data_IF_633354082843
#
_entry.id   IF_633354082843
#
_cell.length_a   1.000
_cell.length_b   1.000
_cell.length_c   1.000
_cell.angle_alpha   90.00
_cell.angle_beta   90.00
_cell.angle_gamma   90.00
#
_symmetry.space_group_name_H-M   'P 1'
#
loop_
_entity.id
_entity.type
_entity.pdbx_description
1 polymer ?
#
# COMPACT_ATOMS: atom_id res chain seq x y z
N UNK A 1 45.31 4.30 3.43
CA UNK A 1 44.31 4.70 4.51
C UNK A 1 43.89 6.57 4.46
N UNK A 2 42.90 6.29 4.27
CA UNK A 2 41.94 7.70 3.50
C UNK A 2 41.14 7.53 5.05
N UNK A 3 40.59 8.76 5.51
CA UNK A 3 40.67 9.16 7.12
C UNK A 3 38.96 9.16 7.05
N UNK A 4 38.87 9.03 8.16
CA UNK A 4 37.98 8.68 8.76
C UNK A 4 37.04 10.37 9.57
N UNK A 5 36.66 11.30 9.22
CA UNK A 5 36.82 12.48 9.51
C UNK A 5 35.32 12.22 9.31
N UNK A 6 34.39 12.48 10.54
CA UNK A 6 32.85 12.27 10.74
C UNK A 6 32.94 14.01 10.29
N UNK A 7 31.75 14.02 8.60
CA UNK A 7 30.92 15.04 8.56
C UNK A 7 30.20 15.20 9.35
N UNK A 8 30.23 16.58 10.11
CA UNK A 8 29.50 17.29 10.98
C UNK A 8 28.08 17.70 10.82
N UNK A 9 26.91 16.55 10.68
CA UNK A 9 25.53 17.16 10.22
C UNK A 9 24.51 17.96 11.26
N UNK A 10 25.54 18.96 11.69
CA UNK A 10 25.17 19.74 12.52
C UNK A 10 24.02 21.00 11.58
N UNK A 11 23.36 21.12 11.43
CA UNK A 11 22.29 21.74 10.81
C UNK A 11 22.58 21.93 9.40
N UNK A 12 21.89 21.20 8.34
CA UNK A 12 21.52 21.80 7.13
C UNK A 12 20.51 23.06 7.06
N UNK A 13 20.67 24.54 6.89
CA UNK A 13 20.15 25.65 7.26
C UNK A 13 19.51 25.97 5.62
N UNK A 14 20.17 25.32 5.16
CA UNK A 14 19.64 25.61 3.52
C UNK A 14 19.43 24.89 2.62
N UNK A 15 18.61 24.99 1.80
CA UNK A 15 18.10 24.27 0.58
C UNK A 15 19.09 24.02 -0.69
N UNK A 16 19.70 22.75 -1.02
CA UNK A 16 20.29 22.40 -1.85
C UNK A 16 20.25 21.40 -2.88
N UNK A 17 20.88 21.15 -4.05
CA UNK A 17 21.49 20.18 -4.58
C UNK A 17 21.86 19.19 -4.67
N UNK A 18 22.00 17.85 -4.08
CA UNK A 18 22.88 17.41 -3.63
C UNK A 18 23.21 16.49 -5.84
N UNK A 19 24.32 15.58 -5.87
CA UNK A 19 23.98 15.30 -7.36
C UNK A 19 22.94 14.17 -7.71
N UNK A 20 22.13 13.81 -8.62
CA UNK A 20 21.78 12.96 -9.14
C UNK A 20 20.19 13.82 -9.07
N UNK A 21 19.69 14.67 -9.64
CA UNK A 21 18.48 15.35 -9.10
C UNK A 21 17.68 15.30 -7.56
N UNK A 22 18.39 14.91 -6.80
CA UNK A 22 17.55 14.84 -5.52
C UNK A 22 18.04 16.32 -4.45
N UNK A 23 16.94 16.82 -3.99
CA UNK A 23 17.19 17.83 -3.39
C UNK A 23 17.17 17.88 -1.79
N UNK A 24 18.39 18.70 -1.15
CA UNK A 24 18.36 18.33 0.44
C UNK A 24 17.27 19.80 0.77
N UNK A 25 16.47 19.29 1.14
CA UNK A 25 15.30 20.90 1.97
C UNK A 25 15.92 21.02 3.67
N UNK A 26 16.04 22.20 3.85
CA UNK A 26 15.77 22.67 5.25
C UNK A 26 14.83 22.15 5.98
N UNK A 27 14.86 22.10 7.13
CA UNK A 27 13.58 21.90 7.97
C UNK A 27 12.32 23.23 8.37
N UNK A 28 12.84 24.17 8.14
CA UNK A 28 12.22 25.73 7.90
C UNK A 28 11.33 25.28 6.50
N UNK A 29 11.93 25.14 5.69
CA UNK A 29 11.30 25.16 4.15
C UNK A 29 10.21 23.93 4.04
N UNK A 30 10.25 23.16 5.13
CA UNK A 30 8.96 22.04 5.09
C UNK A 30 8.37 22.28 6.43
N UNK A 31 8.79 22.87 7.08
CA UNK A 31 7.57 23.75 8.33
C UNK A 31 6.87 24.47 7.61
N UNK A 32 7.09 25.50 7.21
CA UNK A 32 6.10 26.92 6.30
C UNK A 32 5.50 25.99 5.38
N UNK A 33 5.81 25.12 4.66
CA UNK A 33 5.37 24.10 3.76
C UNK A 33 4.04 23.15 4.26
N UNK A 34 4.36 22.63 5.37
CA UNK A 34 2.94 21.67 5.80
C UNK A 34 1.99 22.49 6.85
N UNK A 35 2.60 23.94 6.53
CA UNK A 35 1.72 24.84 7.84
C UNK A 35 1.96 24.37 9.14
N UNK A 36 3.10 24.09 9.46
CA UNK A 36 3.35 23.52 11.07
C UNK A 36 2.54 22.35 11.16
N UNK A 37 2.59 21.27 10.21
CA UNK A 37 2.57 20.23 10.78
C UNK A 37 0.69 20.06 11.06
N UNK A 38 0.05 20.91 10.61
CA UNK A 38 -1.34 21.21 10.26
C UNK A 38 -2.05 19.18 10.27
N UNK A 39 -3.01 18.93 11.04
CA UNK A 39 -4.15 17.73 10.57
C UNK A 39 -4.79 17.90 9.40
N UNK A 40 -5.24 19.54 8.81
CA UNK A 40 -6.16 19.22 7.42
C UNK A 40 -5.12 19.09 6.46
N UNK A 41 -4.02 18.88 6.89
CA UNK A 41 -2.76 18.50 5.75
C UNK A 41 -2.13 17.09 6.05
N UNK A 42 -2.84 16.43 6.49
CA UNK A 42 -2.58 14.79 6.65
C UNK A 42 -3.04 14.05 5.72
N UNK A 43 -2.59 13.21 4.65
CA UNK A 43 -2.88 12.08 3.79
C UNK A 43 -3.24 10.96 4.39
N UNK A 44 -2.90 10.95 5.59
CA UNK A 44 -3.55 9.46 5.85
C UNK A 44 -2.21 8.84 7.36
N UNK A 45 -2.24 7.93 7.65
CA UNK A 45 -1.43 7.08 8.73
C UNK A 45 -0.47 6.04 8.22
N UNK A 46 0.72 5.72 8.06
CA UNK A 46 1.72 4.21 8.01
C UNK A 46 3.09 4.71 8.35
N UNK A 47 3.46 2.83 7.89
CA UNK A 47 4.99 3.09 8.11
C UNK A 47 5.98 3.13 6.85
N UNK A 48 7.00 3.81 6.54
CA UNK A 48 8.53 3.93 5.15
C UNK A 48 8.44 3.42 3.94
N UNK A 49 8.15 4.30 2.89
CA UNK A 49 8.89 4.43 1.87
C UNK A 49 8.88 4.22 0.32
N UNK A 50 8.72 4.29 -0.67
CA UNK A 50 8.47 4.75 -1.82
C UNK A 50 9.05 3.94 -3.14
N UNK A 51 8.36 3.54 -4.27
CA UNK A 51 8.53 4.50 -5.78
C UNK A 51 7.90 5.04 -6.07
N UNK A 52 7.95 6.27 -6.12
CA UNK A 52 7.55 7.93 -6.70
C UNK A 52 8.97 8.00 -7.17
N UNK A 53 9.30 9.45 -7.69
CA UNK A 53 10.30 10.28 -7.85
C UNK A 53 10.49 11.07 -7.13
N UNK A 54 11.44 10.33 -5.85
CA UNK A 54 12.13 11.31 -4.98
C UNK A 54 12.47 12.40 -5.22
N UNK A 55 11.64 13.29 -4.89
CA UNK A 55 12.46 14.87 -5.03
C UNK A 55 13.58 15.36 -4.15
N UNK A 56 13.58 14.80 -2.98
CA UNK A 56 14.51 15.44 -2.08
C UNK A 56 14.00 14.38 -0.41
N UNK A 57 15.07 14.92 0.18
CA UNK A 57 14.80 14.75 1.59
C UNK A 57 15.03 15.75 2.72
N UNK A 58 14.38 15.76 4.04
CA UNK A 58 14.85 16.32 5.46
C UNK A 58 15.97 15.52 6.24
N UNK A 59 16.72 16.07 6.95
CA UNK A 59 17.38 15.80 7.90
C UNK A 59 17.53 16.95 9.30
N UNK A 60 16.79 17.07 10.05
CA UNK A 60 17.00 17.88 11.10
C UNK A 60 16.96 16.69 13.02
N UNK A 61 18.17 17.19 13.27
CA UNK A 61 17.95 16.54 14.67
C UNK A 61 17.64 15.09 14.78
N UNK A 62 16.73 14.40 15.27
CA UNK A 62 16.08 13.13 14.82
C UNK A 62 15.02 13.25 13.79
N UNK A 63 14.79 13.89 13.32
CA UNK A 63 13.37 14.39 12.58
C UNK A 63 14.49 13.74 11.11
N UNK A 64 13.78 12.70 10.27
CA UNK A 64 14.16 12.34 8.67
C UNK A 64 13.14 12.10 7.90
N UNK A 65 12.80 13.24 7.18
CA UNK A 65 11.72 13.36 6.11
C UNK A 65 12.14 13.33 4.72
N UNK A 66 11.13 12.24 3.63
CA UNK A 66 11.00 12.12 2.34
C UNK A 66 10.14 13.30 1.59
N UNK A 67 10.98 13.59 0.92
CA UNK A 67 9.74 14.50 -0.14
C UNK A 67 9.75 14.02 -1.37
N UNK A 68 7.99 13.57 -1.95
CA UNK A 68 7.94 12.98 -3.21
C UNK A 68 7.22 14.27 -4.06
N UNK A 69 6.67 13.19 -5.09
CA UNK A 69 5.79 14.01 -6.36
C UNK A 69 4.36 14.04 -5.86
N UNK A 70 3.73 15.51 -5.72
CA UNK A 70 2.61 15.05 -5.39
C UNK A 70 1.03 15.02 -6.15
N UNK A 71 0.31 13.81 -5.30
CA UNK A 71 -0.78 13.15 -5.63
C UNK A 71 -2.07 13.51 -6.04
N UNK A 72 -2.56 14.94 -6.81
CA UNK A 72 -3.97 15.60 -6.28
C UNK A 72 -5.19 15.14 -6.27
N UNK A 73 -5.24 13.77 -6.50
CA UNK A 73 -6.54 12.63 -6.29
C UNK A 73 -5.89 11.62 -5.28
N UNK A 74 -5.27 12.41 -4.43
CA UNK A 74 -4.73 11.48 -2.79
C UNK A 74 -4.99 10.11 -2.74
N UNK A 75 -5.55 9.04 -1.76
CA UNK A 75 -5.37 7.60 -2.15
C UNK A 75 -6.93 6.86 -2.71
N UNK A 76 -6.56 6.20 -3.36
CA UNK A 76 -7.60 5.06 -3.88
C UNK A 76 -8.55 5.23 -2.43
N UNK A 77 -8.53 4.88 -1.50
CA UNK A 77 -9.53 4.53 -0.59
C UNK A 77 -10.63 5.90 -0.34
N UNK A 78 -9.93 6.82 -0.23
CA UNK A 78 -10.86 8.04 -0.01
C UNK A 78 -11.85 8.35 -1.22
N UNK A 79 -11.58 7.82 -2.47
CA UNK A 79 -12.82 7.49 -3.34
C UNK A 79 -13.90 6.62 -3.09
N UNK A 80 -12.48 5.06 -3.10
CA UNK A 80 -13.35 3.89 -3.34
C UNK A 80 -14.38 3.88 -2.46
N UNK A 81 -14.72 4.09 -1.14
CA UNK A 81 -15.30 3.51 -0.06
C UNK A 81 -16.29 5.10 0.38
N UNK A 82 -16.34 5.92 -0.10
CA UNK A 82 -17.03 7.12 0.27
C UNK A 82 -18.41 6.98 -1.00
N UNK A 83 -19.32 6.73 -0.96
CA UNK A 83 -20.63 6.87 -1.51
C UNK A 83 -21.00 8.27 -2.55
N UNK A 84 -19.89 9.18 -2.47
CA UNK A 84 -20.60 10.35 -3.73
C UNK A 84 -19.37 10.21 -4.21
N UNK A 85 -17.96 9.90 -3.85
CA UNK A 85 -16.62 9.64 -4.60
C UNK A 85 -16.39 8.89 -5.32
N UNK A 86 -16.96 7.74 -4.99
CA UNK A 86 -17.13 6.09 -5.49
C UNK A 86 -17.59 6.49 -7.18
N UNK A 87 -18.85 7.61 -6.58
CA UNK A 87 -19.03 7.78 -8.53
C UNK A 87 -18.16 8.53 -9.58
N UNK A 88 -17.12 8.86 -8.77
CA UNK A 88 -15.49 9.57 -10.00
C UNK A 88 -15.07 8.47 -10.13
N UNK A 89 -15.58 6.98 -9.70
CA UNK A 89 -14.52 6.19 -10.42
C UNK A 89 -15.47 4.91 -11.25
N UNK A 90 -15.99 5.20 -12.36
CA UNK A 90 -16.43 4.71 -12.79
C UNK A 90 -15.62 3.03 -13.64
N UNK A 91 -16.21 1.78 -14.31
CA UNK A 91 -15.70 1.07 -14.69
C UNK A 91 -14.39 0.89 -14.87
N UNK A 92 -14.32 1.93 -16.15
CA UNK A 92 -12.84 1.87 -17.03
C UNK A 92 -11.39 2.74 -16.08
N UNK A 93 -12.17 3.53 -15.33
CA UNK A 93 -11.21 3.74 -14.24
C UNK A 93 -10.66 3.03 -13.24
N UNK A 94 -11.72 2.01 -12.81
CA UNK A 94 -11.78 1.08 -11.93
C UNK A 94 -10.66 0.20 -12.24
N UNK A 95 -10.66 -0.34 -14.05
CA UNK A 95 -10.26 -1.38 -14.47
C UNK A 95 -8.86 -0.78 -14.64
N UNK A 96 -8.15 0.36 -15.14
CA UNK A 96 -6.84 1.36 -15.39
C UNK A 96 -6.29 0.99 -14.05
N UNK A 97 -7.25 1.50 -12.95
CA UNK A 97 -6.18 1.60 -11.53
C UNK A 97 -6.02 -0.37 -11.03
N UNK A 98 -6.38 -1.34 -11.51
CA UNK A 98 -6.15 -2.07 -10.77
C UNK A 98 -5.19 -2.90 -11.97
N UNK A 99 -4.92 -2.36 -13.22
CA UNK A 99 -4.54 -2.85 -14.40
C UNK A 99 -2.54 -2.10 -14.01
N UNK A 100 -2.79 -0.94 -13.87
CA UNK A 100 -1.49 -0.01 -13.13
C UNK A 100 -1.45 -0.36 -12.17
N UNK A 101 -2.15 -1.28 -10.73
CA UNK A 101 -1.30 -1.47 -9.70
C UNK A 101 -0.61 -2.88 -10.37
N UNK A 102 -1.10 -3.55 -11.04
CA UNK A 102 -0.40 -4.79 -11.15
C UNK A 102 0.57 -4.66 -11.65
N UNK A 103 0.64 -3.50 -12.99
CA UNK A 103 2.02 -3.19 -13.66
C UNK A 103 3.22 -2.62 -12.51
N UNK A 104 2.86 -2.06 -11.66
CA UNK A 104 3.71 -1.74 -10.66
C UNK A 104 4.20 -2.46 -10.00
N UNK A 105 3.21 -3.43 -9.39
CA UNK A 105 3.44 -4.61 -8.73
C UNK A 105 4.70 -5.77 -9.09
N UNK A 106 4.42 -5.92 -10.90
CA UNK A 106 5.49 -6.64 -11.32
C UNK A 106 6.58 -6.23 -11.72
N UNK A 107 6.36 -4.48 -11.66
CA UNK A 107 7.43 -4.03 -11.72
C UNK A 107 8.82 -4.38 -10.77
N UNK A 108 8.04 -3.88 -9.05
CA UNK A 108 8.82 -4.48 -7.98
C UNK A 108 9.43 -5.64 -8.29
N UNK A 109 8.34 -6.58 -8.36
CA UNK A 109 8.93 -8.30 -8.41
C UNK A 109 10.11 -8.59 -9.52
N UNK A 110 10.21 -7.79 -10.49
CA UNK A 110 10.20 -8.70 -11.94
C UNK A 110 11.66 -7.70 -12.26
N UNK A 111 11.61 -6.39 -12.77
CA UNK A 111 12.06 -5.42 -13.42
C UNK A 111 12.53 -4.57 -13.12
N UNK A 112 12.66 -4.26 -11.57
CA UNK A 112 13.37 -3.68 -10.33
C UNK A 112 14.99 -4.00 -10.64
N UNK A 113 15.62 -2.93 -10.09
CA UNK A 113 17.08 -3.38 -10.19
C UNK A 113 17.07 -4.67 -8.81
N UNK A 114 16.61 -4.32 -7.84
CA UNK A 114 16.45 -5.18 -6.88
C UNK A 114 15.15 -5.68 -6.46
N UNK A 115 14.54 -7.13 -5.96
CA UNK A 115 13.22 -7.88 -5.84
C UNK A 115 12.90 -6.68 -4.79
N UNK A 116 11.57 -6.27 -4.86
CA UNK A 116 11.23 -5.75 -3.46
C UNK A 116 9.66 -6.22 -3.27
N UNK A 117 9.80 -6.50 -1.97
CA UNK A 117 8.25 -6.98 -1.32
C UNK A 117 7.33 -6.14 -0.82
N UNK A 118 6.41 -5.59 -0.73
CA UNK A 118 5.83 -4.70 -0.25
C UNK A 118 5.44 -4.74 0.77
N UNK A 119 4.34 -5.54 1.53
CA UNK A 119 3.81 -6.42 2.56
C UNK A 119 2.78 -5.27 3.00
N UNK A 120 2.39 -4.44 2.53
CA UNK A 120 1.21 -3.65 3.20
C UNK A 120 0.44 -2.83 1.80
N UNK A 121 0.59 -3.60 0.95
CA UNK A 121 -0.92 -3.63 -0.46
C UNK A 121 -1.93 -3.18 -0.10
N UNK A 122 -2.35 -2.23 -0.14
CA UNK A 122 -4.20 -1.81 0.27
C UNK A 122 -4.15 -0.12 -0.14
N UNK A 123 -5.75 -0.11 -0.61
CA UNK A 123 -6.28 1.07 -1.12
C UNK A 123 -5.80 1.90 -0.32
N UNK A 124 -5.66 2.80 0.54
CA UNK A 124 -4.82 3.94 1.08
C UNK A 124 -3.33 3.58 0.51
N UNK A 125 -2.77 2.86 0.70
CA UNK A 125 -1.45 3.10 0.02
C UNK A 125 -1.20 3.16 -1.72
N UNK A 126 -2.18 3.38 -2.48
CA UNK A 126 -2.69 3.47 -3.73
C UNK A 126 -2.78 4.78 -3.88
N UNK A 127 -2.56 6.11 -4.57
CA UNK A 127 -2.09 6.95 -4.53
C UNK A 127 -2.61 7.54 -6.20
N UNK A 128 -3.31 8.68 -6.72
CA UNK A 128 -3.93 8.82 -7.47
C UNK A 128 -3.31 10.05 -7.82
N UNK A 129 -2.69 10.02 -9.42
CA UNK A 129 -2.06 11.30 -10.42
C UNK A 129 -3.19 11.88 -10.53
N UNK A 130 -3.19 13.70 -11.34
CA UNK A 130 -3.99 14.19 -11.99
C UNK A 130 -4.90 13.62 -12.98
N UNK A 131 -3.95 12.45 -13.66
CA UNK A 131 -5.35 11.50 -14.47
C UNK A 131 -5.89 10.27 -13.68
N UNK A 132 -6.09 10.51 -12.62
CA UNK A 132 -6.54 9.05 -11.98
C UNK A 132 -5.68 7.84 -12.13
N UNK A 133 -4.66 8.15 -12.48
CA UNK A 133 -3.53 6.66 -12.71
C UNK A 133 -3.10 6.36 -11.40
N UNK A 134 -2.86 5.36 -11.06
CA UNK A 134 -2.51 4.32 -10.00
C UNK A 134 -0.58 5.03 -9.48
N UNK A 135 -0.32 5.02 -8.48
CA UNK A 135 1.10 4.66 -7.76
C UNK A 135 1.05 4.17 -7.11
N UNK A 136 1.84 3.02 -6.50
CA UNK A 136 1.94 2.75 -5.28
C UNK A 136 3.05 3.19 -4.09
N UNK A 137 2.56 3.59 -2.83
CA UNK A 137 3.02 3.98 -2.09
C UNK A 137 2.72 3.05 -0.51
N UNK A 138 3.93 3.33 0.26
CA UNK A 138 3.86 3.13 1.91
C UNK A 138 4.65 2.29 1.84
N UNK A 139 6.04 2.00 1.03
CA UNK A 139 7.00 0.65 1.46
C UNK A 139 7.79 0.37 2.78
N UNK A 140 7.40 1.06 4.09
CA UNK A 140 7.97 0.62 5.33
C UNK A 140 7.99 -0.49 6.14
N UNK A 141 7.21 -1.31 5.20
CA UNK A 141 6.98 -2.62 5.51
C UNK A 141 7.92 -3.44 4.39
N UNK A 142 8.35 -2.55 3.71
CA UNK A 142 9.37 -3.43 2.01
C UNK A 142 10.41 -3.98 2.41
N UNK A 143 11.02 -4.99 1.87
CA UNK A 143 12.18 -5.43 2.09
C UNK A 143 12.66 -6.10 0.62
N UNK A 144 13.68 -5.86 0.37
CA UNK A 144 14.87 -5.88 -0.64
C UNK A 144 15.32 -7.12 -0.68
N UNK A 145 15.19 -8.14 -1.48
CA UNK A 145 15.47 -9.40 -1.54
C UNK A 145 16.62 -9.34 -2.72
N UNK A 146 18.19 -10.11 -2.34
CA UNK A 146 19.33 -10.66 -3.28
C UNK A 146 18.60 -11.48 -4.43
N UNK A 147 19.05 -11.17 -5.30
CA UNK A 147 18.45 -11.97 -6.56
C UNK A 147 17.74 -13.53 -5.86
N UNK A 148 18.54 -14.22 -5.17
CA UNK A 148 18.59 -15.77 -5.16
C UNK A 148 17.84 -16.27 -4.22
N UNK A 149 17.10 -15.14 -3.46
CA UNK A 149 15.95 -15.12 -2.20
C UNK A 149 14.87 -15.06 -2.88
N UNK A 150 14.11 -16.12 -2.36
CA UNK A 150 12.54 -16.49 -3.10
C UNK A 150 11.56 -16.09 -1.87
N UNK A 151 11.96 -16.25 -0.63
CA UNK A 151 11.19 -15.89 0.37
C UNK A 151 11.59 -15.55 1.54
N UNK A 152 11.38 -14.71 2.58
CA UNK A 152 12.41 -14.79 3.86
C UNK A 152 11.52 -14.63 5.23
N UNK A 153 11.58 -15.14 6.12
CA UNK A 153 10.67 -14.99 7.59
C UNK A 153 11.10 -13.68 8.62
N UNK A 154 10.06 -13.54 9.21
CA UNK A 154 10.27 -12.38 10.48
C UNK A 154 9.21 -12.69 11.48
N UNK A 155 9.99 -12.80 12.96
CA UNK A 155 9.52 -12.86 14.19
C UNK A 155 8.31 -11.52 14.34
N UNK A 156 8.56 -10.26 13.62
CA UNK A 156 7.61 -9.62 13.77
C UNK A 156 6.79 -9.26 12.77
N UNK A 157 5.28 -9.65 12.43
CA UNK A 157 4.57 -9.64 11.89
C UNK A 157 3.68 -8.56 11.73
N UNK A 158 3.89 -7.16 10.90
CA UNK A 158 3.71 -6.16 10.62
C UNK A 158 2.92 -6.16 9.49
N UNK A 159 1.50 -5.30 9.37
CA UNK A 159 0.76 -5.30 7.81
C UNK A 159 -1.07 -4.88 8.37
N UNK A 160 -1.05 -4.97 7.13
CA UNK A 160 -2.51 -4.37 7.37
C UNK A 160 -3.58 -5.70 7.56
N UNK A 161 -4.23 -5.99 8.41
CA UNK A 161 -5.01 -6.74 8.55
C UNK A 161 -6.24 -7.25 7.51
N UNK A 162 -5.78 -8.56 7.08
CA UNK A 162 -7.40 -8.96 5.96
C UNK A 162 -6.53 -8.47 4.80
N UNK A 163 -5.43 -7.86 4.79
CA UNK A 163 -4.85 -7.92 3.53
C UNK A 163 -3.28 -9.12 3.40
N UNK A 164 -2.87 -9.45 4.85
CA UNK A 164 -1.93 -9.96 4.79
C UNK A 164 -2.49 -11.68 4.46
N UNK A 165 -1.36 -12.22 3.98
CA UNK A 165 -1.53 -13.53 3.05
C UNK A 165 -1.22 -14.43 4.54
N UNK A 166 -2.34 -15.82 4.62
CA UNK A 166 -2.21 -17.21 5.43
C UNK A 166 -1.00 -16.94 5.94
N UNK A 167 0.03 -17.50 5.39
CA UNK A 167 1.53 -17.69 5.81
C UNK A 167 1.85 -16.93 6.55
N UNK A 168 1.89 -15.59 6.12
CA UNK A 168 2.57 -14.12 6.67
C UNK A 168 2.18 -13.90 7.79
N UNK A 169 0.68 -13.88 7.76
CA UNK A 169 -0.03 -13.28 9.58
C UNK A 169 0.09 -15.08 10.33
N UNK A 170 0.23 -15.60 10.07
CA UNK A 170 0.84 -17.14 10.94
C UNK A 170 2.15 -17.23 11.42
N UNK A 171 3.35 -17.79 10.18
CA UNK A 171 4.43 -17.68 10.70
C UNK A 171 5.25 -16.62 10.10
N UNK A 172 5.25 -15.69 9.51
CA UNK A 172 5.75 -14.78 9.50
C UNK A 172 6.23 -14.63 8.12
N UNK A 173 5.89 -15.73 6.77
CA UNK A 173 7.04 -15.55 5.68
C UNK A 173 5.83 -15.39 4.84
N UNK A 174 6.93 -13.79 3.89
CA UNK A 174 6.59 -13.26 2.96
C UNK A 174 7.63 -13.44 1.66
N UNK A 175 6.57 -13.11 0.72
CA UNK A 175 7.48 -13.67 -0.30
C UNK A 175 6.87 -12.36 -1.87
N UNK A 176 6.84 -12.93 -3.08
CA UNK A 176 6.14 -11.86 -3.91
C UNK A 176 4.35 -12.47 -3.86
N UNK A 177 4.60 -13.84 -3.09
CA UNK A 177 3.26 -14.82 -3.21
C UNK A 177 2.42 -13.63 -1.95
N UNK A 178 2.88 -13.65 -1.17
CA UNK A 178 2.11 -12.83 0.04
C UNK A 178 1.92 -11.36 -0.28
N UNK A 179 2.25 -10.80 -1.36
CA UNK A 179 2.17 -9.71 -2.10
C UNK A 179 0.45 -9.55 -2.86
N UNK A 180 1.41 -10.89 -3.89
CA UNK A 180 -0.37 -11.29 -4.64
C UNK A 180 -1.60 -11.46 -4.09
N UNK A 181 -1.23 -11.87 -3.10
CA UNK A 181 -2.47 -12.00 -2.09
C UNK A 181 -3.01 -10.75 -1.61
N UNK A 182 -2.54 -10.12 -1.34
CA UNK A 182 -2.73 -8.49 -0.71
C UNK A 182 -3.55 -7.82 -2.05
N UNK A 183 -2.76 -8.27 -3.55
CA UNK A 183 -3.02 -7.58 -4.58
C UNK A 183 -4.52 -8.08 -4.91
N UNK A 184 -5.17 -9.21 -4.56
CA UNK A 184 -6.28 -10.02 -4.87
C UNK A 184 -7.22 -9.70 -3.98
N UNK A 185 -6.89 -9.26 -3.13
CA UNK A 185 -8.02 -8.69 -1.90
C UNK A 185 -8.28 -6.98 -2.31
N UNK A 186 -7.23 -6.66 -2.54
CA UNK A 186 -7.60 -5.14 -3.01
C UNK A 186 -8.46 -5.15 -4.50
N UNK A 187 -8.22 -5.92 -5.59
CA UNK A 187 -9.09 -6.19 -6.57
C UNK A 187 -9.99 -6.52 -6.23
N UNK A 188 -10.42 -7.32 -5.18
CA UNK A 188 -11.94 -6.98 -4.81
C UNK A 188 -12.64 -6.22 -3.92
N UNK A 189 -11.80 -5.39 -3.50
CA UNK A 189 -12.40 -4.34 -2.60
C UNK A 189 -12.67 -3.22 -4.46
N UNK A 190 -11.70 -2.88 -4.90
CA UNK A 190 -12.29 -2.43 -6.31
C UNK A 190 -13.40 -2.41 -6.65
N UNK A 191 -13.77 -4.02 -7.32
CA UNK A 191 -15.07 -4.06 -7.93
C UNK A 191 -16.33 -3.81 -6.53
N UNK A 192 -16.05 -4.28 -5.78
CA UNK A 192 -17.26 -4.06 -4.76
C UNK A 192 -17.39 -2.47 -3.98
N UNK A 193 -16.25 -1.74 -4.07
CA UNK A 193 -16.31 -0.83 -3.72
C UNK A 193 -16.61 -0.29 -2.55
N UNK A 194 -16.38 -2.10 -1.33
CA UNK A 194 -16.49 -2.00 0.12
C UNK A 194 -15.38 -2.77 0.41
N UNK A 195 -15.24 -2.29 1.72
CA UNK A 195 -13.98 -2.28 2.65
C UNK A 195 -13.93 -4.07 2.70
N UNK A 196 -12.50 -4.84 3.18
CA UNK A 196 -12.74 -5.88 3.62
C UNK A 196 -13.39 -6.45 4.68
N UNK A 197 -13.95 -5.36 5.58
CA UNK A 197 -14.34 -5.53 7.23
C UNK A 197 -15.85 -5.73 7.32
N UNK A 198 -16.19 -5.26 5.67
CA UNK A 198 -18.07 -5.00 5.55
C UNK A 198 -18.83 -5.61 4.98
N UNK A 199 -18.73 -7.44 5.43
CA UNK A 199 -19.00 -8.58 4.53
C UNK A 199 -19.64 -9.09 6.04
N UNK A 200 -21.23 -9.13 5.88
CA UNK A 200 -21.81 -10.15 6.85
C UNK A 200 -22.92 -11.19 5.86
N UNK A 201 -22.97 -12.39 5.84
CA UNK A 201 -23.55 -13.65 5.49
C UNK A 201 -24.02 -14.21 6.58
N UNK A 202 -25.81 -13.89 6.83
CA UNK A 202 -26.69 -14.77 7.44
C UNK A 202 -25.76 -15.19 8.68
N UNK A 203 -25.56 -13.95 9.47
CA UNK A 203 -25.07 -14.12 11.06
C UNK A 203 -23.44 -14.33 11.01
N UNK A 204 -22.64 -14.66 9.85
CA UNK A 204 -21.27 -14.92 9.88
C UNK A 204 -20.98 -13.56 9.30
N UNK A 205 -19.50 -13.26 9.84
CA UNK A 205 -18.71 -12.19 9.65
C UNK A 205 -18.26 -12.74 8.74
N UNK A 206 -18.09 -12.39 7.39
CA UNK A 206 -16.73 -12.88 6.68
C UNK A 206 -16.10 -12.33 6.58
N UNK A 207 -14.78 -11.82 5.57
CA UNK A 207 -14.04 -11.23 5.12
C UNK A 207 -14.85 -10.99 3.57
N UNK A 208 -14.16 -10.15 2.73
CA UNK A 208 -14.25 -9.83 1.44
C UNK A 208 -13.52 -11.29 0.71
N UNK A 209 -12.77 -11.46 1.08
CA UNK A 209 -12.21 -13.10 0.42
C UNK A 209 -13.34 -13.86 0.46
N UNK A 210 -13.43 -14.40 1.86
CA UNK A 210 -14.87 -15.25 1.97
C UNK A 210 -16.13 -14.91 1.30
N UNK A 211 -16.61 -13.66 1.13
CA UNK A 211 -18.19 -12.97 0.39
C UNK A 211 -17.78 -13.67 -1.02
N UNK A 212 -16.70 -13.32 -1.77
CA UNK A 212 -16.44 -13.67 -2.67
C UNK A 212 -16.05 -14.90 -3.17
N UNK A 213 -15.35 -16.02 -2.69
CA UNK A 213 -16.05 -17.32 -2.94
C UNK A 213 -17.44 -17.67 -2.63
N UNK A 214 -18.04 -17.36 -1.49
CA UNK A 214 -19.25 -18.06 -1.78
C UNK A 214 -20.28 -17.64 -2.85
N UNK A 215 -19.89 -16.55 -3.54
CA UNK A 215 -20.73 -15.96 -4.45
C UNK A 215 -20.19 -16.54 -5.85
N UNK A 216 -18.93 -17.13 -6.07
CA UNK A 216 -18.08 -17.53 -6.96
C UNK A 216 -18.49 -19.27 -7.18
N UNK A 217 -18.98 -19.71 -5.87
CA UNK A 217 -19.16 -21.32 -5.57
C UNK A 217 -20.76 -21.39 -6.21
N UNK A 218 -21.25 -20.32 -6.03
CA UNK A 218 -23.00 -20.17 -6.32
C UNK A 218 -23.29 -19.50 -7.90
N UNK A 219 -22.31 -19.14 -8.52
CA UNK A 219 -22.27 -18.84 -9.69
C UNK A 219 -22.80 -17.36 -10.05
N UNK A 220 -23.03 -17.00 -8.76
CA UNK A 220 -23.67 -15.56 -8.66
C UNK A 220 -22.02 -14.37 -8.12
N UNK A 221 -21.23 -14.46 -9.27
CA UNK A 221 -19.80 -13.51 -9.05
C UNK A 221 -20.42 -12.09 -9.41
N UNK A 222 -21.24 -11.71 -10.30
CA UNK A 222 -21.55 -10.51 -10.79
C UNK A 222 -21.95 -9.76 -9.35
N UNK A 223 -22.36 -10.71 -8.19
CA UNK A 223 -23.38 -9.72 -6.85
C UNK A 223 -21.93 -9.11 -6.36
N UNK A 224 -20.88 -9.28 -6.52
CA UNK A 224 -19.40 -8.55 -6.18
C UNK A 224 -19.50 -6.97 -6.39
N UNK A 225 -20.38 -6.96 -7.94
CA UNK A 225 -20.36 -5.39 -8.49
C UNK A 225 -20.61 -4.57 -8.16
N UNK A 226 -20.16 -3.10 -7.53
CA UNK A 226 -20.50 -2.04 -7.15
C UNK A 226 -21.56 -1.61 -7.92
N UNK A 227 -22.97 -0.90 -7.82
CA UNK A 227 -23.95 -0.97 -8.11
C UNK A 227 -23.40 0.24 -8.79
N UNK A 228 -22.58 1.35 -8.22
CA UNK A 228 -22.38 2.21 -9.04
C UNK A 228 -21.87 2.21 -10.47
N UNK A 229 -21.53 0.68 -10.64
CA UNK A 229 -20.49 0.64 -12.16
C UNK A 229 -21.50 0.10 -13.24
N UNK A 230 -22.39 -0.23 -13.10
CA UNK A 230 -23.89 -1.34 -14.08
C UNK A 230 -23.64 -0.88 -15.14
N UNK A 231 -23.63 0.66 -15.71
CA UNK A 231 -24.08 1.23 -16.64
C UNK A 231 -22.87 1.55 -17.40
N UNK A 232 -21.55 1.16 -16.96
CA UNK A 232 -20.22 1.40 -17.26
C UNK A 232 -19.20 0.13 -17.34
N UNK A 233 -19.42 -1.35 -17.29
CA UNK A 233 -18.85 -2.28 -16.69
C UNK A 233 -19.53 -3.35 -17.61
N UNK A 234 -18.84 -3.91 -18.72
CA UNK A 234 -19.56 -5.44 -19.45
C UNK A 234 -19.11 -6.50 -18.35
N UNK A 235 -20.17 -7.14 -18.05
CA UNK A 235 -20.11 -8.92 -16.98
C UNK A 235 -18.96 -9.26 -17.49
N UNK A 236 -19.07 -9.92 -18.92
CA UNK A 236 -17.12 -10.86 -18.87
C UNK A 236 -15.77 -10.19 -18.53
N UNK A 237 -16.02 -8.88 -18.30
CA UNK A 237 -14.74 -8.32 -17.95
C UNK A 237 -14.98 -8.03 -16.46
N UNK A 238 -15.72 -7.83 -15.78
CA UNK A 238 -15.75 -7.82 -14.59
C UNK A 238 -15.63 -9.26 -13.55
N UNK A 239 -16.60 -10.84 -14.81
CA UNK A 239 -16.31 -11.75 -13.91
C UNK A 239 -14.94 -12.52 -14.42
N UNK A 240 -14.09 -11.97 -15.08
CA UNK A 240 -12.58 -12.22 -15.26
C UNK A 240 -11.85 -11.53 -14.66
N UNK A 241 -11.90 -9.96 -13.71
CA UNK A 241 -11.34 -9.62 -12.84
C UNK A 241 -11.82 -10.67 -11.53
N UNK A 242 -12.68 -10.83 -11.66
CA UNK A 242 -13.11 -11.16 -10.24
C UNK A 242 -12.62 -12.76 -10.17
N UNK A 243 -12.29 -13.52 -10.98
CA UNK A 243 -11.87 -15.03 -11.59
C UNK A 243 -10.19 -14.64 -11.06
N UNK A 244 -9.69 -13.35 -11.58
CA UNK A 244 -8.20 -13.51 -11.30
C UNK A 244 -8.34 -13.04 -9.79
N UNK A 245 -8.93 -12.11 -9.36
CA UNK A 245 -9.04 -11.77 -8.06
C UNK A 245 -8.79 -13.30 -7.30
N UNK A 246 -9.34 -13.71 -7.61
CA UNK A 246 -9.62 -15.29 -6.22
C UNK A 246 -8.94 -16.21 -6.71
N UNK A 247 -7.91 -16.15 -8.00
CA UNK A 247 -6.75 -17.03 -7.94
C UNK A 247 -5.79 -16.61 -7.20
N UNK A 248 -5.58 -14.92 -6.86
CA UNK A 248 -4.51 -14.34 -6.22
C UNK A 248 -4.76 -14.97 -5.01
N UNK A 249 -6.08 -14.56 -4.11
CA UNK A 249 -6.41 -15.02 -2.95
C UNK A 249 -6.43 -16.82 -2.72
N UNK A 250 -5.67 -17.07 -3.44
CA UNK A 250 -5.45 -18.71 -2.94
C UNK A 250 -4.55 -19.16 -1.51
N UNK A 251 -5.06 -20.08 -0.76
CA UNK A 251 -5.15 -20.30 0.39
C UNK A 251 -3.01 -21.07 0.72
N UNK A 252 -2.67 -21.60 -0.59
CA UNK A 252 -1.66 -21.72 -0.54
C UNK A 252 -0.96 -20.88 -1.34
N UNK A 253 0.57 -20.71 -1.10
CA UNK A 253 0.79 -19.58 -1.79
C UNK A 253 1.62 -20.15 -3.11
N UNK A 254 1.89 -21.21 -3.49
CA UNK A 254 2.64 -21.56 -4.61
C UNK A 254 1.11 -21.63 -5.88
N UNK A 255 -0.37 -22.36 -5.20
CA UNK A 255 -1.06 -21.98 -6.73
C UNK A 255 -1.62 -20.26 -7.08
N UNK A 256 -1.01 -19.66 -6.25
CA UNK A 256 -1.42 -18.27 -6.88
C UNK A 256 -0.78 -17.84 -7.96
N UNK A 257 -1.18 -17.14 -9.14
CA UNK A 257 -0.19 -16.52 -10.22
C UNK A 257 1.13 -15.24 -10.18
N UNK A 258 2.11 -15.47 -10.25
CA UNK A 258 3.05 -14.17 -10.78
C UNK A 258 2.30 -13.21 -11.19
N UNK A 259 3.12 -11.87 -10.54
CA UNK A 259 2.34 -10.58 -11.08
C UNK A 259 2.48 -10.58 -12.84
N UNK A 260 3.16 -11.49 -13.66
CA UNK A 260 3.31 -11.44 -15.29
C UNK A 260 1.77 -11.79 -15.41
N UNK A 261 1.83 -13.04 -14.81
CA UNK A 261 0.82 -14.32 -15.65
C UNK A 261 -0.66 -13.04 -15.19
N UNK A 262 -1.20 -12.59 -13.96
CA UNK A 262 -1.74 -11.76 -13.70
C UNK A 262 -2.27 -10.10 -14.78
N UNK A 263 -1.10 -9.73 -14.76
CA UNK A 263 -1.29 -9.03 -16.18
C UNK A 263 -1.23 -9.14 -17.34
N UNK A 264 -0.81 -10.61 -18.15
CA UNK A 264 -1.58 -11.17 -18.72
C UNK A 264 -2.93 -11.80 -19.29
N UNK A 265 -3.10 -12.45 -17.83
CA UNK A 265 -4.68 -12.86 -17.72
C UNK A 265 -5.48 -11.88 -17.60
N UNK A 266 -5.33 -10.59 -16.80
CA UNK A 266 -6.33 -9.09 -17.02
C UNK A 266 -6.26 -8.43 -18.59
N UNK A 267 -5.30 -8.47 -19.31
CA UNK A 267 -5.44 -8.01 -20.68
C UNK A 267 -5.69 -8.47 -21.89
N UNK A 268 -5.26 -10.29 -21.70
CA UNK A 268 -5.48 -11.08 -22.46
C UNK A 268 -6.64 -11.74 -22.75
N UNK A 269 -8.01 -11.67 -23.72
CA UNK A 269 -9.03 -12.30 -23.24
C UNK A 269 -9.09 -14.22 -24.21
N UNK A 270 -7.97 -14.06 -25.02
CA UNK A 270 -8.12 -15.27 -25.42
C UNK A 270 -7.40 -16.65 -24.28
N UNK A 271 -6.62 -16.32 -23.16
CA UNK A 271 -6.06 -16.92 -21.99
C UNK A 271 -7.35 -17.69 -21.00
N UNK A 272 -7.51 -19.27 -21.47
CA UNK A 272 -7.78 -19.74 -20.60
C UNK A 272 -7.50 -19.96 -19.27
N UNK A 273 -8.64 -19.43 -18.24
CA UNK A 273 -7.69 -19.19 -16.79
C UNK A 273 -8.19 -20.51 -15.88
N UNK A 274 -7.25 -20.75 -14.92
CA UNK A 274 -7.60 -22.14 -13.87
C UNK A 274 -8.01 -22.11 -13.29
N UNK A 275 -9.11 -23.09 -12.34
CA UNK A 275 -10.00 -22.50 -12.04
C UNK A 275 -9.55 -22.35 -10.13
N UNK A 276 -10.53 -21.83 -9.33
CA UNK A 276 -10.15 -21.34 -8.22
C UNK A 276 -10.40 -22.94 -7.24
N UNK A 277 -9.38 -22.92 -6.42
CA UNK A 277 -9.28 -24.28 -5.24
C UNK A 277 -9.89 -23.86 -3.89
N UNK A 278 -9.12 -22.84 -3.05
CA UNK A 278 -9.82 -22.66 -1.69
C UNK A 278 -9.09 -21.72 -1.50
N UNK A 279 -9.60 -20.18 -1.32
CA UNK A 279 -9.13 -18.55 -0.88
C UNK A 279 -9.05 -19.14 0.81
N UNK A 280 -7.64 -19.20 1.57
CA UNK A 280 -8.03 -18.46 2.83
C UNK A 280 -8.74 -17.75 3.89
N UNK A 281 -8.87 -18.00 4.80
CA UNK A 281 -9.71 -16.77 5.89
C UNK A 281 -11.13 -17.11 5.45
N UNK A 282 -11.75 -17.82 5.13
CA UNK A 282 -13.29 -18.34 4.45
C UNK A 282 -14.29 -17.60 5.37
N UNK A 283 -13.71 -17.45 7.07
CA UNK A 283 -14.88 -17.47 8.57
C UNK A 283 -14.05 -16.81 9.74
N UNK A 284 -14.42 -15.51 9.96
CA UNK A 284 -14.36 -14.69 11.38
C UNK A 284 -15.67 -15.79 12.27
N UNK A 285 -15.06 -16.21 13.33
CA UNK A 285 -16.07 -16.99 13.76
C UNK A 285 -17.75 -16.56 14.22
N UNK A 286 -18.56 -17.32 14.82
CA UNK A 286 -19.87 -17.27 15.07
C UNK A 286 -19.81 -16.18 16.45
N UNK A 287 -20.57 -15.02 16.21
CA UNK A 287 -20.69 -14.36 17.18
C UNK A 287 -21.42 -15.04 18.51
N UNK A 288 -21.05 -16.14 19.05
CA UNK A 288 -21.80 -16.34 20.52
C UNK A 288 -22.20 -15.18 21.41
N UNK A 289 -23.11 -14.61 20.99
CA UNK A 289 -23.51 -13.27 22.16
C UNK A 289 -24.39 -14.48 23.37
N UNK A 290 -23.37 -15.17 24.19
CA UNK A 290 -23.49 -15.18 25.60
C UNK A 290 -23.16 -14.26 26.81
N UNK A 291 -23.81 -13.66 27.58
CA UNK A 291 -23.61 -13.29 28.82
C UNK A 291 -22.08 -13.18 29.29
N UNK A 292 -21.44 -12.25 29.13
CA UNK A 292 -20.44 -12.88 30.35
C UNK A 292 -20.70 -11.77 31.55
N UNK A 293 -21.29 -11.91 32.60
CA UNK A 293 -21.37 -11.13 33.61
C UNK A 293 -20.03 -10.54 33.66
N UNK A 294 -19.27 -9.19 33.82
CA UNK A 294 -18.46 -8.44 34.45
C UNK A 294 -18.04 -9.37 36.01
N UNK A 295 -16.51 -10.21 36.35
CA UNK A 295 -16.10 -10.68 37.46
C UNK A 295 -14.55 -9.84 37.29
N UNK A 296 -14.39 -9.14 38.25
CA UNK A 296 -13.06 -8.61 38.43
C UNK A 296 -12.32 -9.50 38.67
N UNK A 297 -10.59 -9.20 37.88
CA UNK A 297 -9.60 -9.20 38.70
C UNK A 297 -8.67 -9.17 37.28
N UNK A 298 -7.58 -7.75 37.56
CA UNK A 298 -6.48 -7.82 37.80
C UNK A 298 -5.01 -7.86 37.38
N UNK A 299 -4.79 -6.86 36.65
CA UNK A 299 -2.95 -7.40 35.74
C UNK A 299 -3.50 -6.05 34.46
N UNK A 300 -3.45 -4.84 34.92
CA UNK A 300 -3.37 -3.39 34.24
C UNK A 300 -2.33 -2.69 34.88
N UNK A 301 -1.44 -2.87 34.21
CA UNK A 301 -0.04 -1.88 34.08
C UNK A 301 -0.01 -0.79 33.35
N UNK A 302 -0.46 -0.07 33.63
CA UNK A 302 -0.42 1.09 32.85
C UNK A 302 1.06 1.60 32.18
N UNK A 303 0.93 1.55 31.11
CA UNK A 303 2.58 1.77 30.57
C UNK A 303 1.51 3.56 30.08
N UNK A 304 2.52 4.49 30.71
CA UNK A 304 2.93 6.10 29.89
C UNK A 304 3.79 5.95 29.10
N UNK A 305 3.80 5.97 28.26
CA UNK A 305 4.49 6.00 26.95
C UNK A 305 4.68 7.34 26.46
N UNK A 306 5.76 8.12 26.48
CA UNK A 306 6.29 9.48 26.79
C UNK A 306 5.28 9.93 25.09
N UNK A 307 5.11 11.18 25.59
CA UNK A 307 4.89 12.41 24.35
C UNK A 307 5.48 11.96 22.92
N UNK A 308 4.56 11.82 21.87
CA UNK A 308 5.07 11.48 20.52
C UNK A 308 4.08 10.84 19.96
N UNK A 309 2.87 11.16 19.62
CA UNK A 309 1.77 10.93 18.74
C UNK A 309 1.98 10.81 17.42
N UNK A 310 1.29 9.83 16.75
CA UNK A 310 1.32 9.51 15.42
C UNK A 310 0.61 10.59 14.09
N UNK A 311 1.65 11.61 13.77
CA UNK A 311 0.80 12.17 12.45
C UNK A 311 1.66 11.77 10.77
N UNK A 312 0.98 11.76 9.91
CA UNK A 312 1.29 11.81 8.94
C UNK A 312 0.72 13.02 8.08
N UNK A 313 1.39 13.65 7.14
CA UNK A 313 1.45 14.98 6.88
C UNK A 313 0.82 15.49 5.50
N UNK A 314 0.94 16.40 5.06
CA UNK A 314 0.27 16.43 3.40
C UNK A 314 1.32 16.71 2.69
N UNK A 315 1.06 16.67 1.05
CA UNK A 315 1.19 17.46 -0.12
C UNK A 315 1.60 19.03 0.48
N UNK A 316 2.39 20.04 0.62
CA UNK A 316 2.56 20.76 0.31
C UNK A 316 3.76 21.55 -1.14
N UNK A 317 2.79 22.87 -1.87
CA UNK A 317 4.20 23.29 -2.62
C UNK A 317 5.15 24.12 -2.02
N UNK A 318 6.36 23.75 -2.43
CA UNK A 318 7.55 24.49 -2.17
C UNK A 318 7.72 25.15 -3.05
N UNK A 319 7.42 27.17 -3.10
CA UNK A 319 7.76 27.84 -4.22
C UNK A 319 7.93 29.29 -3.72
N UNK A 320 9.03 29.68 -3.68
CA UNK A 320 8.80 31.76 -4.29
C UNK A 320 9.03 31.37 -5.74
N UNK A 321 7.52 32.28 -6.42
CA UNK A 321 7.90 33.30 -7.26
C UNK A 321 7.11 31.88 -8.74
N UNK A 322 6.33 32.60 -8.93
CA UNK A 322 5.29 32.36 -10.11
C UNK A 322 6.24 31.51 -11.43
N UNK A 323 6.01 30.49 -11.75
CA UNK A 323 5.72 29.78 -12.91
C UNK A 323 5.94 28.33 -12.50
N UNK A 324 5.35 27.34 -12.84
CA UNK A 324 5.63 26.14 -12.75
C UNK A 324 5.58 25.72 -11.23
N UNK A 325 4.39 25.26 -10.57
CA UNK A 325 4.22 24.63 -8.94
C UNK A 325 4.74 22.71 -8.61
N UNK A 326 5.83 22.83 -8.57
CA UNK A 326 6.79 21.59 -8.15
C UNK A 326 5.84 21.38 -6.50
N UNK A 327 4.43 21.16 -6.79
CA UNK A 327 4.45 20.49 -5.36
C UNK A 327 4.68 18.73 -4.66
N UNK A 328 4.93 18.90 -3.41
CA UNK A 328 5.98 17.75 -2.96
C UNK A 328 4.96 17.30 -1.69
N UNK A 329 4.86 16.38 -1.38
CA UNK A 329 4.75 15.74 -0.07
C UNK A 329 5.90 15.08 0.38
N UNK A 330 5.38 15.57 2.27
CA UNK A 330 6.89 15.37 3.09
C UNK A 330 6.27 13.92 3.97
N UNK A 331 7.24 13.37 4.55
CA UNK A 331 6.97 12.12 5.06
C UNK A 331 8.13 11.84 5.85
N UNK A 332 7.76 11.93 7.12
CA UNK A 332 8.87 11.40 8.56
C UNK A 332 9.31 10.16 9.04
N UNK A 333 10.33 9.88 9.27
CA UNK A 333 11.06 9.27 10.61
C UNK A 333 11.93 7.83 10.18
N UNK A 334 13.03 8.46 9.27
CA UNK A 334 14.06 6.79 8.75
C UNK A 334 14.97 6.95 10.17
N UNK A 335 14.94 5.18 10.39
CA UNK A 335 16.37 5.19 11.05
C UNK A 335 18.11 5.54 10.24
N UNK A 336 18.98 6.50 10.95
CA UNK A 336 20.03 6.14 10.07
C UNK A 336 20.60 5.69 9.33
N UNK A 337 20.32 4.54 9.29
CA UNK A 337 21.13 3.15 8.41
C UNK A 337 20.02 3.11 7.42
N UNK A 338 19.06 3.51 7.37
CA UNK A 338 18.05 3.26 6.10
C UNK A 338 18.85 4.19 5.27
N UNK A 339 18.72 5.69 5.65
CA UNK A 339 19.28 7.02 4.76
C UNK A 339 20.78 6.50 4.33
N UNK A 340 21.74 6.10 5.35
CA UNK A 340 23.00 5.43 4.86
C UNK A 340 23.18 4.55 3.40
N UNK A 341 22.39 3.64 3.79
CA UNK A 341 21.78 2.45 2.65
C UNK A 341 21.48 2.86 1.40
N UNK A 342 20.25 4.13 1.33
CA UNK A 342 19.64 4.66 0.32
C UNK A 342 21.08 5.68 -0.58
N UNK A 343 21.69 6.49 0.83
CA UNK A 343 22.85 7.54 0.33
C UNK A 343 23.94 6.68 -0.52
N UNK A 344 24.53 5.39 0.25
CA UNK A 344 25.75 4.88 0.22
C UNK A 344 25.24 4.04 -1.45
N UNK A 345 24.03 4.01 -1.93
CA UNK A 345 23.85 3.44 -3.22
C UNK A 345 23.68 4.13 -4.10
N UNK A 346 23.36 5.43 -3.86
CA UNK A 346 23.35 6.50 -4.84
C UNK A 346 24.44 6.97 -4.84
N UNK A 347 25.84 6.76 -3.96
CA UNK A 347 27.27 7.22 -4.34
C UNK A 347 27.84 6.04 -5.27
N UNK A 348 27.52 5.02 -4.94
CA UNK A 348 28.23 3.80 -5.48
C UNK A 348 27.84 3.34 -7.45
N UNK A 349 27.04 4.42 -7.89
CA UNK A 349 26.96 4.14 -9.75
C UNK A 349 28.12 5.45 -10.13
N UNK A 350 29.74 5.37 -9.57
CA UNK A 350 30.45 5.68 -10.81
C UNK A 350 31.31 4.31 -10.57
#
# INVERSE_FOLDING_TARGET
MVDRSTGDVNGLQNDGKMGNNLTVFSYASVVAATTNFSEENKLGQGGFGPVYKLFGFCIHGEERMLIYAYMPNKSLDYFLFDSTRAMLLDWTKRFNIIEGIAQGMLYLHKYSRMRVIHRDLKASNILLDEYMKPKISDFGLARIFTHNELEASTNRIVGTYGYMSPEYAMEGIFSIKSDVYSFGVLMLEIMSGRRNSSFYIADHVLNIVGYAWELWKEGRGLEIMDPTLKDSCTEDQLLRCFHVGLLCVEENAADRPCMSDVVSMLTTETISLPLPTRPAFIAIRNVIVSDITCGKAQGMSLWKGTSGGWVKIRQVSIGSGSKSRDKVVIVEEMTLQSVFDILDKASKST
#
